data_IF_001449553674
#
_entry.id   IF_001449553674
#
_cell.length_a   1.000
_cell.length_b   1.000
_cell.length_c   1.000
_cell.angle_alpha   90.00
_cell.angle_beta   90.00
_cell.angle_gamma   90.00
#
_symmetry.space_group_name_H-M   'P 1'
#
loop_
_entity.id
_entity.type
_entity.pdbx_description
1 polymer ?
#
# COMPACT_ATOMS: atom_id res chain seq x y z
N UNK A 1 17.66 -28.86 -5.64
CA UNK A 1 17.35 -27.85 -6.93
C UNK A 1 16.21 -27.74 -7.38
N UNK A 2 15.46 -26.54 -7.58
CA UNK A 2 13.95 -26.09 -8.03
C UNK A 2 14.10 -26.54 -9.43
N UNK A 3 13.06 -26.96 -9.82
CA UNK A 3 12.60 -27.66 -10.85
C UNK A 3 12.37 -26.59 -11.80
N UNK A 4 12.61 -26.22 -13.28
CA UNK A 4 12.00 -24.81 -14.10
C UNK A 4 11.29 -25.21 -14.91
N UNK A 5 10.09 -24.70 -15.76
CA UNK A 5 9.38 -25.02 -16.65
C UNK A 5 10.80 -25.09 -18.48
N UNK A 6 10.03 -26.11 -19.15
CA UNK A 6 11.07 -26.03 -20.12
C UNK A 6 10.61 -25.51 -21.78
N UNK A 7 9.49 -24.94 -21.44
CA UNK A 7 9.03 -24.06 -22.88
C UNK A 7 10.35 -22.52 -22.83
N UNK A 8 10.34 -22.36 -24.60
CA UNK A 8 10.84 -21.07 -24.78
C UNK A 8 9.55 -20.27 -24.98
N UNK A 9 8.41 -20.43 -25.32
CA UNK A 9 7.15 -19.69 -25.84
C UNK A 9 5.87 -20.24 -24.92
N UNK A 10 5.60 -19.43 -24.17
CA UNK A 10 4.10 -19.90 -22.95
C UNK A 10 3.56 -20.79 -24.34
N UNK A 11 2.99 -20.21 -25.25
CA UNK A 11 2.12 -21.30 -25.86
C UNK A 11 1.74 -22.81 -26.00
N UNK A 12 3.55 -23.23 -25.96
CA UNK A 12 4.38 -24.11 -25.96
C UNK A 12 4.61 -24.59 -24.49
N UNK A 13 4.04 -24.01 -23.44
CA UNK A 13 4.07 -24.71 -21.85
C UNK A 13 3.16 -26.25 -21.54
N UNK A 14 3.42 -26.87 -21.03
CA UNK A 14 2.51 -28.30 -20.87
C UNK A 14 1.95 -27.93 -19.12
N UNK A 15 0.97 -28.76 -18.98
CA UNK A 15 0.77 -28.84 -17.52
C UNK A 15 1.63 -28.99 -16.37
N UNK A 16 2.80 -30.29 -16.85
CA UNK A 16 4.06 -30.35 -16.09
C UNK A 16 5.03 -28.60 -15.69
N UNK A 17 4.97 -28.03 -16.83
CA UNK A 17 5.59 -26.82 -16.81
C UNK A 17 4.93 -25.95 -16.02
N UNK A 18 3.49 -25.68 -16.09
CA UNK A 18 2.49 -24.97 -15.16
C UNK A 18 2.77 -25.28 -13.83
N UNK A 19 2.56 -26.39 -13.35
CA UNK A 19 2.75 -26.96 -12.19
C UNK A 19 4.24 -26.61 -11.71
N UNK A 20 4.99 -26.57 -12.11
CA UNK A 20 6.19 -26.00 -11.88
C UNK A 20 6.31 -24.58 -11.51
N UNK A 21 5.68 -24.04 -12.34
CA UNK A 21 5.53 -22.04 -12.10
C UNK A 21 4.34 -22.35 -11.01
N UNK A 22 3.62 -22.90 -10.89
CA UNK A 22 2.05 -22.06 -9.83
C UNK A 22 2.86 -22.38 -8.48
N UNK A 23 4.01 -23.80 -8.32
CA UNK A 23 4.72 -24.28 -6.76
C UNK A 23 5.58 -23.07 -6.49
N UNK A 24 6.53 -22.62 -7.33
CA UNK A 24 7.45 -21.82 -6.99
C UNK A 24 6.62 -20.22 -6.77
N UNK A 25 5.54 -19.69 -7.75
CA UNK A 25 4.68 -18.42 -7.61
C UNK A 25 3.68 -18.88 -6.06
N UNK A 26 3.57 -19.85 -5.73
CA UNK A 26 3.18 -19.64 -4.13
C UNK A 26 4.07 -19.73 -3.08
N UNK A 27 5.46 -20.25 -3.24
CA UNK A 27 5.69 -20.15 -3.01
C UNK A 27 6.46 -18.46 -2.58
N UNK A 28 6.50 -18.02 -3.12
CA UNK A 28 7.20 -16.30 -3.30
C UNK A 28 5.89 -15.33 -3.55
N UNK A 29 4.94 -15.85 -3.55
CA UNK A 29 3.70 -14.97 -2.76
C UNK A 29 3.57 -15.01 -1.68
N UNK A 30 3.88 -15.82 -0.64
CA UNK A 30 4.05 -16.00 0.53
C UNK A 30 5.18 -14.93 1.17
N UNK A 31 6.07 -14.27 0.09
CA UNK A 31 7.00 -13.52 1.04
C UNK A 31 6.97 -11.96 0.71
N UNK A 32 5.68 -12.07 -0.16
CA UNK A 32 5.48 -10.69 -0.22
C UNK A 32 5.22 -9.26 1.39
N UNK A 33 4.79 -9.94 2.28
CA UNK A 33 5.40 -8.82 3.31
C UNK A 33 6.50 -8.71 3.49
N UNK A 34 7.77 -9.52 3.38
CA UNK A 34 8.64 -9.60 3.56
C UNK A 34 9.42 -8.36 2.80
N UNK A 35 8.79 -8.23 1.36
CA UNK A 35 9.48 -7.40 0.50
C UNK A 35 8.69 -6.17 0.76
N UNK A 36 7.96 -6.10 1.13
CA UNK A 36 7.09 -4.60 1.17
C UNK A 36 7.77 -4.08 2.49
N UNK A 37 7.99 -4.61 3.62
CA UNK A 37 8.73 -4.34 4.47
C UNK A 37 10.15 -3.84 3.81
N UNK A 38 11.04 -4.68 2.78
CA UNK A 38 12.42 -3.53 2.28
C UNK A 38 11.84 -2.77 1.67
N UNK A 39 10.93 -2.68 1.11
CA UNK A 39 10.63 -1.38 0.55
C UNK A 39 10.12 0.06 1.46
N UNK A 40 9.72 0.01 2.15
CA UNK A 40 9.15 0.71 3.50
C UNK A 40 10.50 1.30 3.74
N UNK A 41 11.66 0.54 3.72
CA UNK A 41 12.98 0.94 4.61
C UNK A 41 13.76 1.80 3.44
N UNK A 42 13.40 1.44 2.18
CA UNK A 42 13.90 2.57 1.26
C UNK A 42 13.49 3.82 1.50
N UNK A 43 12.77 4.24 2.41
CA UNK A 43 11.87 5.60 2.30
C UNK A 43 12.58 6.50 3.81
N UNK A 44 13.69 5.40 4.38
CA UNK A 44 14.13 5.60 5.79
C UNK A 44 15.15 6.63 4.88
N UNK A 45 15.19 7.75 5.63
CA UNK A 45 16.44 8.51 5.86
C UNK A 45 16.10 9.77 4.45
N UNK A 46 15.24 9.51 3.41
CA UNK A 46 14.52 10.10 2.44
C UNK A 46 13.97 11.22 3.01
N UNK A 47 14.40 12.75 3.48
CA UNK A 47 13.22 13.83 3.85
C UNK A 47 12.48 14.42 2.60
N UNK A 48 12.89 14.17 1.64
CA UNK A 48 12.03 15.29 0.65
C UNK A 48 12.18 16.50 0.60
N UNK A 49 12.85 17.32 1.87
CA UNK A 49 12.71 18.46 2.70
C UNK A 49 11.50 18.86 3.56
N UNK A 50 10.90 17.85 3.48
CA UNK A 50 10.23 17.67 5.33
C UNK A 50 10.85 17.45 6.69
N UNK A 51 10.39 17.89 7.75
CA UNK A 51 10.50 17.56 9.22
C UNK A 51 10.91 15.96 9.58
N UNK A 52 10.43 14.94 9.10
CA UNK A 52 10.53 13.58 9.33
C UNK A 52 10.87 12.94 7.51
N UNK A 53 11.72 11.68 7.97
CA UNK A 53 11.40 10.84 6.74
C UNK A 53 10.37 10.36 6.10
N UNK A 54 10.60 9.92 5.19
CA UNK A 54 9.09 9.26 4.47
C UNK A 54 8.59 7.93 5.28
N UNK A 55 9.89 7.48 5.58
CA UNK A 55 9.18 5.90 6.75
C UNK A 55 8.81 6.58 7.69
N UNK A 56 9.19 7.65 8.60
CA UNK A 56 8.94 8.26 9.90
C UNK A 56 7.44 8.96 9.58
N UNK A 57 7.45 9.37 8.21
CA UNK A 57 6.05 9.84 8.09
C UNK A 57 4.63 8.85 7.55
N UNK A 58 5.24 7.90 7.03
CA UNK A 58 4.32 6.29 6.79
C UNK A 58 4.10 6.19 7.95
N UNK A 59 4.63 5.96 8.93
CA UNK A 59 4.57 5.32 10.28
C UNK A 59 3.75 6.28 11.29
N UNK A 60 4.27 7.60 11.47
CA UNK A 60 3.03 8.32 11.88
C UNK A 60 2.02 8.69 11.72
N UNK A 61 1.66 8.42 10.39
CA UNK A 61 0.30 8.04 9.48
C UNK A 61 -0.49 7.05 10.12
N UNK A 62 0.11 5.69 10.05
CA UNK A 62 -0.23 4.33 10.60
C UNK A 62 -0.50 4.35 11.99
N UNK A 63 0.30 5.19 12.97
CA UNK A 63 0.65 4.93 14.21
C UNK A 63 -0.51 6.15 14.79
N UNK A 64 -1.09 7.27 14.59
CA UNK A 64 -2.28 8.03 14.61
C UNK A 64 -3.54 7.18 14.37
N UNK A 65 -3.57 6.25 13.22
CA UNK A 65 -4.40 5.65 12.33
C UNK A 65 -4.68 4.46 13.72
N UNK A 66 -4.23 4.19 14.39
CA UNK A 66 -3.75 3.00 15.19
C UNK A 66 -4.64 3.35 16.32
N UNK A 67 -3.78 4.50 17.10
CA UNK A 67 -4.03 5.11 17.96
C UNK A 67 -5.63 5.33 17.75
N UNK A 68 -6.16 5.73 17.13
CA UNK A 68 -7.93 6.46 16.98
C UNK A 68 -8.71 4.96 16.75
N UNK A 69 -8.48 3.79 16.90
CA UNK A 69 -8.55 2.69 16.92
C UNK A 69 -9.03 2.15 15.40
N UNK A 70 -8.61 2.64 14.64
CA UNK A 70 -9.23 1.76 13.13
C UNK A 70 -8.73 0.09 13.07
N UNK A 71 -9.24 -0.04 12.21
CA UNK A 71 -9.00 -1.64 12.06
C UNK A 71 -7.66 -1.71 11.53
N UNK A 72 -6.93 -3.13 11.14
CA UNK A 72 -5.73 -2.97 10.38
C UNK A 72 -6.04 -3.01 8.74
N UNK A 73 -7.20 -3.18 8.15
CA UNK A 73 -6.86 -2.57 7.05
C UNK A 73 -6.66 -1.55 6.86
N UNK A 74 -6.97 -0.83 7.35
CA UNK A 74 -7.45 1.25 7.26
C UNK A 74 -5.54 1.31 7.82
N UNK A 75 -5.31 0.90 9.23
CA UNK A 75 -3.85 1.30 9.02
C UNK A 75 -2.63 0.79 8.54
N UNK A 76 -3.19 -0.56 7.82
CA UNK A 76 -1.45 -1.36 7.13
C UNK A 76 -2.30 -0.27 5.42
N UNK A 77 -3.35 0.14 5.22
CA UNK A 77 -3.53 0.97 4.24
C UNK A 77 -2.92 2.93 4.55
N UNK A 78 -2.88 3.46 6.03
CA UNK A 78 -2.30 4.51 6.27
C UNK A 78 -0.43 4.31 6.11
N UNK A 79 -0.17 3.00 6.53
CA UNK A 79 1.23 2.55 6.50
C UNK A 79 1.71 3.01 5.31
N UNK A 80 0.92 2.49 4.13
CA UNK A 80 1.64 2.01 2.87
C UNK A 80 0.89 3.28 1.48
N UNK A 81 0.73 4.02 2.40
CA UNK A 81 -0.37 4.65 1.30
C UNK A 81 1.18 5.76 0.23
N UNK A 82 2.02 6.14 1.16
CA UNK A 82 2.93 6.77 0.53
C UNK A 82 4.35 5.26 -0.15
N UNK A 83 4.49 4.47 -0.09
CA UNK A 83 5.59 3.61 -0.26
C UNK A 83 5.42 3.66 -2.03
N UNK A 84 4.73 3.95 -2.66
CA UNK A 84 5.22 4.61 -4.12
C UNK A 84 6.26 5.82 -4.28
N UNK A 85 6.65 6.36 -3.43
CA UNK A 85 7.45 7.94 -3.40
C UNK A 85 8.71 7.34 -4.47
N UNK A 86 9.74 6.44 -4.27
CA UNK A 86 10.63 6.31 -4.72
C UNK A 86 10.54 5.83 -6.04
N UNK A 87 9.39 5.37 -6.56
CA UNK A 87 8.82 4.56 -7.85
C UNK A 87 7.90 5.44 -9.10
N UNK A 88 6.97 6.15 -8.13
CA UNK A 88 6.30 7.00 -8.81
C UNK A 88 6.23 8.93 -8.19
N UNK A 89 7.11 9.04 -9.09
CA UNK A 89 7.64 10.51 -8.65
C UNK A 89 6.90 11.85 -9.24
N UNK A 90 5.46 11.67 -10.06
CA UNK A 90 4.84 12.49 -10.28
C UNK A 90 2.71 11.75 -10.25
N UNK A 91 2.60 10.33 -9.84
CA UNK A 91 2.01 9.10 -9.36
C UNK A 91 2.16 8.37 -8.16
N UNK A 92 2.74 8.77 -7.28
CA UNK A 92 2.94 7.74 -6.36
C UNK A 92 1.50 6.95 -5.40
N UNK A 93 0.65 7.26 -5.12
CA UNK A 93 -0.89 6.96 -5.14
C UNK A 93 -1.01 6.02 -5.55
N UNK A 94 -1.00 5.67 -7.36
CA UNK A 94 -0.70 5.05 -8.30
C UNK A 94 -0.39 3.20 -7.82
N UNK A 95 0.71 4.15 -7.24
CA UNK A 95 1.87 2.25 -7.17
C UNK A 95 1.78 2.00 -6.07
N UNK A 96 0.99 2.61 -4.77
CA UNK A 96 0.41 2.21 -3.31
C UNK A 96 -0.87 1.41 -3.77
N UNK A 97 -1.70 2.09 -4.90
CA UNK A 97 -2.98 1.42 -4.61
C UNK A 97 -2.59 0.24 -5.70
N UNK A 98 -2.17 -0.02 -6.79
CA UNK A 98 -1.76 -1.23 -7.40
C UNK A 98 -1.06 -1.96 -6.75
N UNK A 99 -0.41 -1.91 -5.36
CA UNK A 99 0.20 -2.78 -4.44
C UNK A 99 -0.80 -3.56 -3.49
N UNK A 100 -2.09 -2.59 -2.93
CA UNK A 100 -3.12 -2.83 -2.09
C UNK A 100 -4.26 -3.36 -3.08
N UNK A 101 -4.74 -3.03 -4.06
CA UNK A 101 -6.10 -3.53 -4.22
C UNK A 101 -6.25 -4.95 -4.31
N UNK A 102 -5.35 -5.54 -4.37
CA UNK A 102 -5.94 -7.40 -4.61
C UNK A 102 -6.40 -7.58 -2.86
N UNK A 103 -5.69 -7.01 -1.94
CA UNK A 103 -6.17 -6.99 -0.67
C UNK A 103 -7.21 -6.56 0.40
N UNK A 104 -7.18 -5.22 -0.17
CA UNK A 104 -7.97 -3.97 0.49
C UNK A 104 -9.52 -4.12 -0.25
N UNK A 105 -10.46 -3.41 0.90
CA UNK A 105 -11.70 -2.82 0.25
C UNK A 105 -11.64 -1.86 -0.64
N UNK A 106 -12.77 -1.20 -1.83
CA UNK A 106 -12.96 -0.97 -2.69
C UNK A 106 -12.57 0.61 -1.86
N UNK A 107 -13.24 1.07 -0.84
CA UNK A 107 -12.77 2.34 0.00
C UNK A 107 -11.95 2.74 0.13
N UNK A 108 -11.36 1.34 1.09
CA UNK A 108 -9.95 2.27 1.27
C UNK A 108 -8.79 1.97 0.47
N UNK A 109 -8.92 1.52 -0.96
CA UNK A 109 -8.25 1.18 -1.71
C UNK A 109 -8.48 2.93 -2.71
N UNK A 110 -9.58 3.42 -2.57
CA UNK A 110 -9.90 4.74 -2.90
C UNK A 110 -9.39 6.15 -2.24
N UNK A 111 -9.39 6.00 -1.06
CA UNK A 111 -8.72 6.44 -0.21
C UNK A 111 -7.05 6.48 -0.44
N UNK A 112 -6.51 5.95 -0.55
CA UNK A 112 -5.24 5.68 -0.86
C UNK A 112 -4.77 6.01 -2.58
N UNK A 113 -5.41 5.76 -3.28
CA UNK A 113 -5.22 6.37 -4.93
C UNK A 113 -5.73 8.04 -4.84
N UNK A 114 -6.26 8.33 -4.00
CA UNK A 114 -7.13 10.06 -3.93
C UNK A 114 -6.31 10.77 -3.24
N UNK A 115 -5.38 10.20 -1.93
CA UNK A 115 -4.78 10.90 -1.27
C UNK A 115 -4.25 12.45 -1.31
N UNK A 116 -3.07 12.01 -2.32
CA UNK A 116 -2.83 12.96 -3.06
C UNK A 116 -2.98 14.29 -3.37
N UNK A 117 -4.44 14.27 -4.10
CA UNK A 117 -5.16 15.19 -4.50
C UNK A 117 -5.58 16.06 -3.44
N UNK A 118 -6.17 15.25 -2.11
CA UNK A 118 -6.73 15.55 -1.10
C UNK A 118 -5.87 16.54 -0.12
N UNK A 119 -4.44 16.05 0.02
CA UNK A 119 -3.45 16.25 0.79
C UNK A 119 -3.04 17.83 -0.02
N UNK A 120 -3.24 17.53 -1.27
CA UNK A 120 -3.17 19.29 -1.82
C UNK A 120 -3.59 20.53 -1.40
N UNK A 121 -4.95 19.94 -0.33
CA UNK A 121 -5.37 21.13 -0.25
C UNK A 121 -4.54 22.01 0.90
N UNK A 122 -3.54 21.48 1.60
CA UNK A 122 -2.45 21.84 2.63
C UNK A 122 -1.28 22.80 2.21
N UNK A 123 -1.05 22.50 0.69
CA UNK A 123 0.09 22.95 -0.23
C UNK A 123 -0.44 23.73 -1.25
N UNK A 124 -1.39 23.06 -2.37
CA UNK A 124 -1.26 23.43 -3.48
C UNK A 124 -1.45 25.22 -4.12
N UNK A 125 -2.02 25.40 -3.40
CA UNK A 125 -1.92 26.68 -2.81
C UNK A 125 -0.60 28.02 -2.68
N UNK A 126 0.53 27.14 -2.35
CA UNK A 126 1.38 27.48 -2.09
C UNK A 126 2.31 27.49 -3.89
N UNK A 127 1.98 26.29 -4.34
CA UNK A 127 2.54 25.94 -5.92
C UNK A 127 1.84 26.60 -6.75
N UNK A 128 0.82 27.29 -6.80
CA UNK A 128 0.11 28.08 -7.61
C UNK A 128 -0.92 27.30 -8.28
N UNK A 129 -1.53 26.06 -7.53
CA UNK A 129 -2.22 24.97 -7.90
C UNK A 129 -3.35 25.44 -6.92
N UNK A 130 -4.81 25.12 -7.47
CA UNK A 130 -6.16 25.30 -6.46
C UNK A 130 -5.75 23.77 -5.49
N UNK A 131 -6.15 24.41 -4.45
CA UNK A 131 -6.09 23.62 -3.15
C UNK A 131 -7.56 23.04 -2.79
N UNK A 132 -8.56 23.53 -3.84
CA UNK A 132 -9.95 22.69 -4.14
C UNK A 132 -10.08 21.47 -4.94
N UNK A 133 -9.31 21.39 -5.76
CA UNK A 133 -9.06 20.32 -6.65
C UNK A 133 -9.80 18.79 -5.96
N UNK A 134 -9.63 18.86 -4.97
CA UNK A 134 -10.48 17.39 -4.17
C UNK A 134 -11.85 17.59 -4.57
N UNK A 135 -12.82 18.97 -4.24
CA UNK A 135 -13.82 19.08 -4.89
C UNK A 135 -14.41 18.61 -5.95
N UNK A 136 -13.48 18.31 -7.25
CA UNK A 136 -14.29 17.92 -8.45
C UNK A 136 -15.04 16.14 -7.66
N UNK A 137 -15.01 15.43 -6.36
CA UNK A 137 -15.11 14.21 -5.86
C UNK A 137 -16.02 14.65 -4.82
N UNK A 138 -16.41 15.65 -4.92
CA UNK A 138 -17.93 16.11 -3.73
C UNK A 138 -19.12 15.02 -3.63
N UNK A 139 -19.13 14.52 -4.71
CA UNK A 139 -20.30 13.51 -5.18
C UNK A 139 -19.74 11.82 -4.69
N UNK A 140 -19.02 12.05 -4.17
CA UNK A 140 -18.20 10.46 -4.36
C UNK A 140 -18.09 9.93 -3.27
N UNK A 141 -18.93 8.66 -2.58
CA UNK A 141 -18.85 8.60 -1.15
C UNK A 141 -17.73 8.42 -0.38
N UNK A 142 -16.57 8.19 -0.38
CA UNK A 142 -15.21 8.27 -0.21
C UNK A 142 -14.45 9.71 -0.17
N UNK A 143 -15.66 10.52 -0.72
CA UNK A 143 -15.18 12.21 -0.14
C UNK A 143 -14.64 12.83 1.10
N UNK A 144 -15.77 12.43 1.97
CA UNK A 144 -15.36 12.42 3.64
C UNK A 144 -14.60 11.92 4.24
N UNK A 145 -14.70 10.82 3.89
CA UNK A 145 -13.37 9.75 4.41
C UNK A 145 -12.03 9.95 3.99
N UNK A 146 -11.85 10.20 2.86
CA UNK A 146 -10.89 10.82 2.53
C UNK A 146 -9.86 12.49 2.82
N UNK A 147 -10.83 13.34 3.67
CA UNK A 147 -10.59 14.12 3.87
C UNK A 147 -10.43 14.06 5.22
N UNK A 148 -11.18 13.23 5.74
CA UNK A 148 -10.86 12.54 7.26
C UNK A 148 -9.02 12.01 7.07
N UNK A 149 -9.08 11.04 6.26
CA UNK A 149 -7.60 10.36 6.27
C UNK A 149 -6.75 11.69 6.13
N UNK A 150 -6.73 12.41 5.13
CA UNK A 150 -5.29 13.54 5.09
C UNK A 150 -5.62 14.77 6.65
N UNK A 151 -6.72 14.77 6.88
CA UNK A 151 -6.56 16.13 8.03
C UNK A 151 -6.43 15.13 9.79
N UNK A 152 -6.57 14.14 9.80
CA UNK A 152 -6.21 13.29 10.95
C UNK A 152 -4.93 12.84 10.89
N UNK A 153 -4.26 11.95 9.76
CA UNK A 153 -3.19 11.12 10.16
C UNK A 153 -2.10 11.58 9.13
N UNK A 154 -2.81 11.84 7.75
CA UNK A 154 -1.30 11.82 6.57
C UNK A 154 -0.69 13.81 6.60
N UNK A 155 -1.55 14.45 6.53
CA UNK A 155 -1.53 16.02 7.03
C UNK A 155 -0.74 16.36 8.37
N UNK A 156 -0.96 15.28 9.52
CA UNK A 156 -0.68 15.53 10.58
C UNK A 156 0.53 14.79 10.85
N UNK A 157 1.51 14.08 10.07
CA UNK A 157 2.50 13.35 10.41
C UNK A 157 3.95 13.35 10.26
N UNK A 158 4.04 15.02 10.14
CA UNK A 158 5.60 15.40 10.52
C UNK A 158 6.27 15.98 11.54
N UNK A 159 5.45 15.38 12.22
CA UNK A 159 5.76 16.05 13.64
C UNK A 159 7.61 15.31 14.20
N UNK A 160 8.51 15.73 14.24
CA UNK A 160 9.68 14.83 15.16
C UNK A 160 9.53 14.41 16.75
N UNK A 161 9.05 15.03 17.52
CA UNK A 161 8.50 15.00 18.65
C UNK A 161 7.73 14.00 18.54
N UNK A 162 6.81 13.77 17.67
CA UNK A 162 5.73 12.52 17.94
C UNK A 162 6.26 11.35 18.26
N UNK A 163 5.68 10.25 19.63
CA UNK A 163 5.70 8.80 19.76
C UNK A 163 5.31 8.09 18.71
N UNK A 164 6.46 7.84 18.06
CA UNK A 164 5.81 6.86 16.70
C UNK A 164 5.83 5.33 17.14
N UNK A 165 5.08 4.56 16.68
CA UNK A 165 5.61 2.83 17.08
C UNK A 165 6.04 2.50 15.63
N UNK A 166 7.30 1.61 16.16
CA UNK A 166 8.32 0.74 15.29
C UNK A 166 7.77 0.04 13.98
N UNK A 167 8.57 0.19 12.74
CA UNK A 167 7.70 -0.56 11.76
C UNK A 167 7.61 -2.41 12.34
N UNK A 168 8.37 -2.79 13.28
CA UNK A 168 8.34 -4.02 13.70
C UNK A 168 6.73 -4.36 14.63
N UNK A 169 5.90 -3.09 15.03
CA UNK A 169 5.14 -3.33 15.60
C UNK A 169 3.79 -3.82 14.30
N UNK A 170 3.88 -2.92 13.15
CA UNK A 170 2.79 -3.29 12.31
C UNK A 170 3.22 -4.19 11.21
N UNK A 171 4.56 -4.63 11.47
CA UNK A 171 5.01 -5.99 10.60
C UNK A 171 3.46 -7.53 10.55
N UNK A 172 3.44 -7.46 11.88
CA UNK A 172 2.54 -8.55 11.78
C UNK A 172 0.98 -8.50 10.88
N UNK A 173 0.79 -7.45 11.04
CA UNK A 173 -0.78 -6.67 10.36
C UNK A 173 -0.54 -6.53 8.87
N UNK A 174 0.44 -6.62 8.40
CA UNK A 174 1.14 -6.51 6.95
C UNK A 174 0.96 -8.08 6.62
N UNK A 175 1.45 -8.68 7.64
CA UNK A 175 1.73 -10.41 7.75
C UNK A 175 0.52 -11.23 7.33
N UNK A 176 -0.72 -10.35 7.87
CA UNK A 176 -2.31 -11.06 8.16
C UNK A 176 -3.38 -10.45 6.77
N UNK A 177 -2.76 -9.24 6.64
CA UNK A 177 -3.28 -8.36 5.00
C UNK A 177 -2.61 -9.01 3.88
N UNK A 178 -1.89 -9.74 3.23
CA UNK A 178 -1.10 -10.23 2.67
C UNK A 178 -0.90 -11.06 2.54
N UNK A 179 -1.73 -12.49 3.22
CA UNK A 179 -1.99 -13.58 3.55
C UNK A 179 -3.12 -13.95 2.38
N UNK A 180 -4.18 -12.94 2.52
CA UNK A 180 -4.92 -13.54 1.49
C UNK A 180 -5.88 -12.37 0.74
N UNK A 181 -5.20 -12.61 -0.66
CA UNK A 181 -5.91 -11.57 -1.41
C UNK A 181 -7.94 -11.41 -1.83
N UNK A 182 -8.65 -10.46 -1.58
CA UNK A 182 -9.84 -10.79 -1.55
C UNK A 182 -10.28 -10.16 -2.75
N UNK A 183 -9.07 -9.60 -4.06
CA UNK A 183 -9.93 -9.65 -5.26
C UNK A 183 -8.75 -9.76 -6.33
N UNK A 184 -8.82 -11.15 -6.59
CA UNK A 184 -8.20 -11.38 -7.36
C UNK A 184 -8.73 -12.49 -8.34
N UNK A 185 -8.72 -12.45 -9.68
CA UNK A 185 -8.82 -13.59 -10.92
C UNK A 185 -8.63 -14.65 -10.76
N UNK A 186 -7.24 -15.16 -9.95
CA UNK A 186 -6.50 -16.02 -9.75
C UNK A 186 -7.04 -17.23 -8.65
N UNK A 187 -7.91 -16.33 -7.81
CA UNK A 187 -8.65 -16.66 -6.42
C UNK A 187 -9.20 -18.38 -6.51
N UNK A 188 -9.97 -18.58 -7.97
CA UNK A 188 -10.07 -19.80 -7.97
C UNK A 188 -9.31 -21.23 -8.53
N UNK A 189 -7.59 -20.71 -9.01
CA UNK A 189 -6.79 -21.28 -8.60
C UNK A 189 -6.05 -21.23 -7.57
N UNK A 190 -6.06 -20.30 -6.56
CA UNK A 190 -5.75 -20.79 -5.30
C UNK A 190 -6.62 -21.63 -4.59
N UNK A 191 -7.52 -21.61 -4.56
CA UNK A 191 -8.64 -22.80 -3.69
C UNK A 191 -8.53 -23.71 -4.07
N UNK A 192 -7.96 -24.41 -5.31
CA UNK A 192 -7.61 -25.74 -5.70
C UNK A 192 -6.32 -26.10 -5.00
N UNK A 193 -5.70 -25.42 -5.28
CA UNK A 193 -4.01 -25.94 -4.60
C UNK A 193 -3.68 -25.66 -3.39
N UNK A 194 -4.85 -25.01 -2.47
CA UNK A 194 -4.39 -25.28 -0.52
C UNK A 194 -4.62 -26.19 -0.28
N UNK A 195 -3.42 -26.95 0.51
CA UNK A 195 -2.76 -27.97 1.47
C UNK A 195 -4.09 -27.99 2.44
N UNK A 196 -5.08 -29.03 2.64
CA UNK A 196 -5.84 -29.24 3.65
C UNK A 196 -5.60 -28.86 5.46
#
# INVERSE_FOLDING_TARGET
>A
MNANARFTHMKDGTQEDWAIIAADFSAYARQLPIRIVAHLKLLEGDFGGFPVDRLTHSLQTATRAWRDGRDEEYVVCALLHDIGDTLGSYNHPDIAAAILKPFVSAENLWMVEKHGIFQGYYFFHHLGMDRHLREQFNDHPQYQATIEFCAKYDAAAFDPAYDTLPLSFFEPMMERLFAQPKNSIYKAAMEEHSPA
#
